data_IF_218387889078
#
_entry.id   IF_218387889078
#
_cell.length_a   1.000
_cell.length_b   1.000
_cell.length_c   1.000
_cell.angle_alpha   90.00
_cell.angle_beta   90.00
_cell.angle_gamma   90.00
#
_symmetry.space_group_name_H-M   'P 1'
#
loop_
_entity.id
_entity.type
_entity.pdbx_description
1 polymer ?
#
# COMPACT_ATOMS: atom_id res chain seq x y z
N UNK A 1 -3.53 -26.80 -5.94
CA UNK A 1 -3.56 -25.55 -5.25
C UNK A 1 -2.64 -24.62 -4.91
N UNK A 2 -2.61 -23.66 -5.69
CA UNK A 2 -1.56 -21.97 -5.05
C UNK A 2 -2.13 -21.36 -3.67
N UNK A 3 -1.32 -21.64 -2.67
CA UNK A 3 -2.15 -20.87 -1.52
C UNK A 3 -1.50 -19.33 -2.03
N UNK A 4 -2.29 -18.65 -1.46
CA UNK A 4 -2.02 -17.32 -1.69
C UNK A 4 -1.55 -16.54 -0.24
N UNK A 5 -0.73 -16.13 -0.25
CA UNK A 5 -0.33 -15.54 1.09
C UNK A 5 -0.48 -14.13 1.90
N UNK A 6 -1.91 -13.70 2.59
CA UNK A 6 -2.00 -12.60 2.41
C UNK A 6 -0.47 -11.96 3.10
N UNK A 7 -0.36 -10.44 2.75
CA UNK A 7 1.22 -10.26 2.94
C UNK A 7 0.64 -8.97 4.10
N UNK A 8 -0.39 -8.73 4.38
CA UNK A 8 -0.41 -7.22 5.17
C UNK A 8 -1.74 -7.72 5.35
N UNK A 9 -2.34 -7.19 6.39
CA UNK A 9 -3.51 -6.64 6.77
C UNK A 9 -3.77 -5.39 7.56
N UNK A 10 -4.57 -4.13 7.24
CA UNK A 10 -4.90 -2.90 8.15
C UNK A 10 -6.18 -2.87 8.44
N UNK A 11 -6.57 -2.56 9.75
CA UNK A 11 -8.43 -1.74 9.47
C UNK A 11 -8.29 -0.23 9.61
N UNK A 12 -8.74 0.44 8.67
CA UNK A 12 -8.65 1.92 8.95
C UNK A 12 -9.64 2.42 9.95
N UNK A 13 -10.03 4.04 9.78
CA UNK A 13 -10.11 4.20 11.19
C UNK A 13 -12.05 4.67 10.43
N UNK A 14 -11.99 4.38 9.63
CA UNK A 14 -13.37 4.33 8.46
C UNK A 14 -14.13 3.26 8.76
N UNK A 15 -13.20 1.84 9.57
CA UNK A 15 -13.51 0.73 9.53
C UNK A 15 -13.44 -0.46 8.29
N UNK A 16 -12.98 -0.33 7.53
CA UNK A 16 -13.18 -1.11 6.58
C UNK A 16 -11.39 -1.84 7.20
N UNK A 17 -11.43 -2.83 6.54
CA UNK A 17 -10.44 -3.88 6.30
C UNK A 17 -9.72 -4.09 4.98
N UNK A 18 -8.22 -3.73 4.71
CA UNK A 18 -7.44 -3.60 3.33
C UNK A 18 -6.71 -4.87 3.91
N UNK A 19 -6.26 -5.80 2.94
CA UNK A 19 -5.34 -6.86 2.29
C UNK A 19 -4.53 -6.45 1.56
N UNK A 20 -3.62 -7.10 2.03
CA UNK A 20 -2.27 -6.73 0.38
C UNK A 20 -2.00 -8.50 0.11
N UNK A 21 -2.18 -8.94 -0.86
CA UNK A 21 -1.56 -9.95 -2.03
C UNK A 21 -0.27 -9.87 -2.60
N UNK A 22 0.33 -10.89 -2.33
CA UNK A 22 1.43 -10.90 -3.56
C UNK A 22 1.57 -11.26 -4.72
N UNK A 23 0.90 -10.94 -5.20
CA UNK A 23 0.71 -11.03 -6.55
C UNK A 23 -0.92 -10.59 -7.05
N UNK A 24 -2.08 -10.59 -6.11
CA UNK A 24 -2.82 -10.40 -6.16
C UNK A 24 -3.59 -8.83 -5.94
N UNK A 25 -2.30 -8.14 -5.83
CA UNK A 25 -2.58 -6.33 -5.22
C UNK A 25 -3.48 -6.30 -4.23
N UNK A 26 -4.52 -5.10 -3.78
CA UNK A 26 -5.18 -4.30 -2.68
C UNK A 26 -6.27 -5.10 -2.60
N UNK A 27 -7.24 -5.59 -1.78
CA UNK A 27 -8.50 -5.41 -1.34
C UNK A 27 -8.91 -4.73 -0.50
N UNK A 28 -9.78 -3.80 -0.33
CA UNK A 28 -10.69 -3.22 0.83
C UNK A 28 -11.79 -4.09 0.79
N UNK A 29 -12.28 -4.58 2.79
CA UNK A 29 -13.31 -5.18 2.88
C UNK A 29 -14.22 -4.40 3.46
N UNK A 30 -15.67 -3.82 3.10
CA UNK A 30 -16.53 -3.22 4.00
C UNK A 30 -16.79 -4.39 4.63
N UNK A 31 -16.87 -4.68 6.19
CA UNK A 31 -17.46 -5.34 7.20
C UNK A 31 -18.72 -5.25 7.36
N UNK A 32 -19.65 -3.90 6.78
CA UNK A 32 -21.01 -3.40 7.21
C UNK A 32 -21.62 -3.90 6.27
N UNK A 33 -21.48 -4.04 5.16
CA UNK A 33 -21.81 -4.48 4.05
C UNK A 33 -21.38 -6.02 3.22
N UNK A 34 -20.45 -6.10 3.35
CA UNK A 34 -19.91 -7.41 3.18
C UNK A 34 -19.15 -7.42 1.65
N UNK A 35 -19.04 -6.08 1.46
CA UNK A 35 -18.66 -5.98 -0.16
C UNK A 35 -17.04 -5.66 -0.17
N UNK A 36 -16.15 -6.63 -1.40
CA UNK A 36 -14.98 -6.64 -1.58
C UNK A 36 -14.88 -5.62 -2.65
N UNK A 37 -13.70 -4.12 -2.45
CA UNK A 37 -13.19 -3.70 -3.79
C UNK A 37 -11.63 -3.69 -4.29
N UNK A 38 -11.41 -4.30 -5.18
CA UNK A 38 -9.99 -4.59 -5.66
C UNK A 38 -9.38 -3.83 -6.61
N UNK A 39 -8.30 -3.20 -5.76
CA UNK A 39 -7.29 -2.44 -6.76
C UNK A 39 -6.59 -3.28 -7.29
N UNK A 40 -6.19 -3.18 -8.57
CA UNK A 40 -4.98 -4.03 -9.68
C UNK A 40 -4.48 -2.44 -10.24
N UNK A 41 -3.51 -3.24 -10.59
CA UNK A 41 -2.37 -2.54 -11.50
C UNK A 41 -2.91 -2.10 -12.29
N UNK A 42 -3.06 -1.43 -13.38
CA UNK A 42 -3.35 -0.27 -14.49
C UNK A 42 -2.41 0.40 -15.46
N UNK A 43 -2.04 -0.08 -16.26
CA UNK A 43 -1.07 0.55 -16.67
C UNK A 43 -1.33 2.00 -17.28
N UNK A 44 -2.16 1.93 -17.95
CA UNK A 44 -3.34 2.96 -18.13
C UNK A 44 -3.63 4.02 -17.03
N UNK A 45 -3.56 4.00 -15.59
CA UNK A 45 -4.18 4.82 -14.53
C UNK A 45 -3.04 4.70 -13.68
N UNK A 46 -2.71 6.16 -14.08
CA UNK A 46 -1.69 6.68 -12.67
C UNK A 46 -2.23 7.18 -11.45
N UNK A 47 -3.56 6.59 -11.26
CA UNK A 47 -4.07 6.77 -9.99
C UNK A 47 -4.12 5.53 -8.92
N UNK A 48 -3.61 4.55 -9.68
CA UNK A 48 -3.62 3.29 -9.52
C UNK A 48 -2.74 2.53 -9.03
N UNK A 49 -2.71 1.63 -8.48
CA UNK A 49 -1.36 0.56 -7.44
C UNK A 49 -0.48 1.04 -8.59
N UNK A 50 0.82 1.08 -7.95
CA UNK A 50 2.32 0.86 -8.91
C UNK A 50 2.73 -0.34 -9.46
N UNK A 51 1.90 -1.61 -8.68
CA UNK A 51 1.91 -3.22 -8.86
C UNK A 51 0.69 -4.03 -8.03
N UNK A 52 0.62 -5.13 -8.42
CA UNK A 52 0.08 -6.13 -7.86
C UNK A 52 0.63 -6.67 -6.51
N UNK A 53 2.14 -6.23 -6.51
CA UNK A 53 2.52 -7.26 -5.78
C UNK A 53 2.85 -6.34 -4.47
N UNK A 54 1.52 -6.34 -3.76
CA UNK A 54 2.05 -5.87 -2.39
C UNK A 54 2.65 -6.43 -1.18
N UNK A 55 3.65 -5.57 -0.43
CA UNK A 55 4.21 -6.33 0.51
C UNK A 55 3.80 -5.87 1.76
N UNK A 56 3.24 -4.54 1.95
CA UNK A 56 3.20 -3.95 3.39
C UNK A 56 1.72 -3.11 3.41
N UNK A 57 1.16 -2.68 4.07
CA UNK A 57 -0.10 -1.94 4.02
C UNK A 57 0.53 -1.08 5.82
N UNK A 58 1.13 -0.36 5.66
CA UNK A 58 1.49 1.00 6.80
C UNK A 58 0.20 1.93 7.46
N UNK A 59 -0.37 2.50 8.19
CA UNK A 59 -1.01 3.85 8.73
C UNK A 59 0.08 4.85 9.28
N UNK A 60 0.06 6.07 8.85
CA UNK A 60 0.87 7.04 9.00
C UNK A 60 0.31 7.35 10.60
N UNK A 61 1.09 8.41 11.80
CA UNK A 61 0.23 9.27 12.45
C UNK A 61 -0.92 10.37 12.14
N UNK A 62 -1.09 10.71 10.92
CA UNK A 62 -1.54 11.41 10.80
C UNK A 62 -2.80 10.54 9.72
N UNK A 63 -3.44 9.50 9.70
CA UNK A 63 -4.28 8.69 8.93
C UNK A 63 -3.98 8.33 7.81
N UNK A 64 -2.83 8.50 6.99
CA UNK A 64 -2.68 8.39 5.47
C UNK A 64 -2.41 6.88 5.68
N UNK A 65 -2.77 6.00 5.25
CA UNK A 65 -2.12 4.79 4.58
C UNK A 65 -1.71 4.72 3.22
N UNK A 66 -0.55 3.99 3.62
CA UNK A 66 0.59 3.69 2.72
C UNK A 66 0.53 1.95 2.13
N UNK A 67 0.87 1.72 0.81
CA UNK A 67 1.16 0.76 0.64
C UNK A 67 2.87 0.31 -0.11
N UNK A 68 3.39 -0.63 0.34
CA UNK A 68 4.35 -0.73 -0.32
C UNK A 68 4.13 -1.92 -0.96
N UNK A 69 4.66 -1.86 -2.22
CA UNK A 69 5.13 -2.65 -3.50
C UNK A 69 5.95 -2.83 -4.48
N UNK A 70 6.16 -3.66 -5.25
CA UNK A 70 6.91 -3.52 -6.20
C UNK A 70 7.63 -2.36 -6.92
N UNK A 71 8.51 -1.33 -6.90
CA UNK A 71 8.41 -0.76 -7.71
C UNK A 71 7.93 0.64 -7.07
N UNK A 72 8.13 0.46 -5.83
CA UNK A 72 7.53 1.82 -4.83
C UNK A 72 6.73 2.08 -4.14
N UNK A 73 6.08 3.38 -3.79
CA UNK A 73 4.69 3.27 -2.38
C UNK A 73 4.01 3.82 -3.19
N UNK A 74 2.44 3.52 -2.39
CA UNK A 74 1.39 4.12 -2.91
C UNK A 74 0.29 4.71 -1.76
N UNK A 75 0.49 6.62 -1.84
CA UNK A 75 -0.50 6.48 -0.78
C UNK A 75 -1.54 6.65 -1.01
N UNK A 76 -3.00 5.84 -0.51
CA UNK A 76 -4.21 6.13 -0.63
C UNK A 76 -4.88 7.56 -0.30
N UNK A 77 -5.59 8.05 -1.39
CA UNK A 77 -6.49 9.32 -0.91
C UNK A 77 -7.64 8.80 -0.85
N UNK A 78 -8.41 9.07 0.14
CA UNK A 78 -10.19 8.19 0.67
C UNK A 78 -11.06 9.19 -0.40
N UNK A 79 -10.65 10.51 -0.49
CA UNK A 79 -11.29 11.48 -1.37
C UNK A 79 -11.70 11.04 -2.73
N UNK A 80 -10.57 10.64 -3.69
CA UNK A 80 -10.61 9.83 -5.09
C UNK A 80 -10.68 8.52 -5.12
N UNK A 81 -10.73 7.90 -3.82
CA UNK A 81 -10.65 6.19 -3.76
C UNK A 81 -9.04 5.56 -4.64
N UNK A 82 -8.76 6.40 -4.58
CA UNK A 82 -6.96 6.33 -5.59
C UNK A 82 -6.11 6.34 -4.96
N UNK A 83 -4.75 6.27 -5.65
CA UNK A 83 -3.51 6.51 -5.04
C UNK A 83 -2.59 7.74 -5.63
N UNK A 84 -1.67 8.09 -4.92
CA UNK A 84 -0.55 8.95 -5.46
C UNK A 84 0.89 8.11 -4.81
N UNK A 85 1.56 8.18 -5.80
CA UNK A 85 2.36 6.79 -5.99
C UNK A 85 3.91 7.80 -5.99
N UNK A 86 4.61 6.99 -5.52
CA UNK A 86 6.07 7.81 -5.24
C UNK A 86 7.17 6.21 -5.55
N UNK A 87 7.79 6.61 -6.57
CA UNK A 87 8.56 5.52 -6.88
C UNK A 87 10.49 6.22 -6.45
N UNK A 88 10.40 5.15 -6.49
CA UNK A 88 12.10 5.24 -6.37
C UNK A 88 13.22 6.46 -7.17
N UNK A 89 13.83 7.08 -7.68
CA UNK A 89 14.61 7.64 -7.98
C UNK A 89 15.69 7.13 -7.98
N UNK A 90 16.53 6.52 -9.38
CA UNK A 90 17.86 6.11 -9.29
C UNK A 90 19.04 7.33 -8.99
N UNK A 91 19.66 6.89 -8.07
CA UNK A 91 21.12 7.76 -7.38
C UNK A 91 20.88 8.69 -6.47
N UNK A 92 19.56 8.46 -5.99
CA UNK A 92 19.01 9.54 -4.83
C UNK A 92 19.38 8.80 -3.78
N UNK A 93 19.93 9.56 -2.85
CA UNK A 93 20.48 8.78 -1.14
C UNK A 93 19.31 8.59 -0.47
N UNK A 94 18.10 9.37 -0.62
CA UNK A 94 16.63 9.47 -0.09
C UNK A 94 15.42 9.17 -0.50
N UNK A 95 16.23 8.04 -1.63
CA UNK A 95 15.13 7.49 -2.07
C UNK A 95 14.68 6.28 -1.75
N UNK A 96 14.02 5.55 -1.41
CA UNK A 96 13.25 4.06 -0.89
C UNK A 96 13.74 3.13 -2.01
N UNK A 97 14.93 2.31 -1.46
CA UNK A 97 15.09 1.32 -2.43
C UNK A 97 14.16 0.20 -2.69
N UNK A 98 13.98 -0.52 -3.61
CA UNK A 98 13.41 -1.25 -4.60
C UNK A 98 12.11 -2.17 -4.08
N UNK A 99 12.47 -2.57 -2.58
CA UNK A 99 11.72 -3.29 -1.60
C UNK A 99 11.61 -2.60 -0.56
N UNK A 100 10.23 -2.06 -0.09
CA UNK A 100 9.83 -1.82 1.17
C UNK A 100 9.39 -2.67 2.08
N UNK A 101 9.93 -3.69 2.87
CA UNK A 101 9.66 -4.62 3.58
C UNK A 101 8.67 -4.46 4.91
N UNK A 102 9.34 -3.51 5.17
CA UNK A 102 8.71 -2.25 6.81
C UNK A 102 8.84 -0.71 6.34
N UNK A 103 7.91 0.15 6.86
CA UNK A 103 7.62 0.98 7.15
C UNK A 103 7.36 1.37 8.64
N UNK A 104 8.49 1.85 9.15
CA UNK A 104 8.58 2.56 10.56
C UNK A 104 8.80 3.67 10.23
N UNK A 105 7.77 4.38 11.52
CA UNK A 105 7.72 5.83 11.71
C UNK A 105 8.26 6.14 12.58
N UNK A 106 9.79 7.09 12.92
CA UNK A 106 9.73 7.57 14.26
C UNK A 106 8.93 7.75 14.95
N UNK A 107 9.49 9.00 15.79
CA UNK A 107 8.77 10.06 16.55
C UNK A 107 8.94 11.36 15.94
N UNK A 108 9.92 11.50 15.46
CA UNK A 108 9.72 12.60 14.70
C UNK A 108 9.15 13.13 13.09
N UNK A 109 8.46 11.73 12.77
CA UNK A 109 7.99 11.10 11.52
C UNK A 109 8.79 10.90 10.57
N UNK A 110 9.68 10.46 10.52
CA UNK A 110 10.85 10.43 9.46
C UNK A 110 10.77 8.85 9.37
N UNK A 111 10.87 8.25 7.89
CA UNK A 111 10.98 6.57 7.62
C UNK A 111 12.47 5.64 7.90
N UNK A 112 12.68 5.14 8.37
CA UNK A 112 13.77 4.40 8.73
C UNK A 112 14.02 2.72 8.59
N UNK A 113 14.89 2.41 7.96
CA UNK A 113 14.51 0.60 7.63
C UNK A 113 15.62 0.04 8.34
N UNK A 114 14.97 -1.09 8.39
CA UNK A 114 15.79 -2.10 9.80
C UNK A 114 16.10 -2.90 8.88
#
# INVERSE_FOLDING_TARGET
MKARTLTAIYKDTAGYLWLGDGGAGLVRFDQRTGRFKHYRHKPDDPSGLISDNVYTIFADRNGHMWVGQEGGLSRFDPAKDGFTNYRPVPDHPASLGNTVWVIDQDRSGTFGRL
#
